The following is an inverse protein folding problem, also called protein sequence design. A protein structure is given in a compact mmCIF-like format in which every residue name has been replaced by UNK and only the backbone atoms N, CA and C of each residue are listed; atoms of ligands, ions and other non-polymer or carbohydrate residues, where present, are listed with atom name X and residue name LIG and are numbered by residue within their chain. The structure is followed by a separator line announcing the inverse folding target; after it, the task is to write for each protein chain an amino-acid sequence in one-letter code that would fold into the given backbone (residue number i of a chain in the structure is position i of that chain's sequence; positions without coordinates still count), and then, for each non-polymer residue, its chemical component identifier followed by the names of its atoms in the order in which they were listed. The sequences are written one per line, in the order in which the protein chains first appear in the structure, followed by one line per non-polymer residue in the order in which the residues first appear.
data_IF_235050933852
#
_entry.id   IF_235050933852
#
_cell.length_a   1.000
_cell.length_b   1.000
_cell.length_c   1.000
_cell.angle_alpha   90.00
_cell.angle_beta   90.00
_cell.angle_gamma   90.00
#
_symmetry.space_group_name_H-M   'P 1'
#
loop_
_entity.id
_entity.type
_entity.pdbx_description
1 polymer ?
#
# COMPACT_ATOMS: atom_id res chain seq x y z
N UNK A 1 -22.17 -1.07 -27.84
CA UNK A 1 -21.91 -1.84 -27.12
C UNK A 1 -20.20 -1.77 -27.08
N UNK A 2 -19.59 -1.61 -25.80
CA UNK A 2 -17.82 -1.56 -25.80
C UNK A 2 -17.41 -2.53 -26.15
N UNK A 3 -16.28 -2.82 -26.45
CA UNK A 3 -15.46 -4.24 -26.18
C UNK A 3 -14.69 -4.35 -24.90
N UNK A 4 -14.57 -3.57 -23.91
CA UNK A 4 -14.46 -3.56 -22.94
C UNK A 4 -14.50 -2.53 -21.55
N UNK A 5 -15.45 -2.83 -20.58
CA UNK A 5 -15.67 -1.65 -19.45
C UNK A 5 -14.78 -2.45 -18.04
N UNK A 6 -14.03 -1.15 -17.70
CA UNK A 6 -13.30 -1.38 -16.73
C UNK A 6 -14.03 -0.67 -15.45
N UNK A 7 -14.17 -1.46 -14.44
CA UNK A 7 -14.41 -0.54 -13.05
C UNK A 7 -13.72 -0.46 -12.10
N UNK A 8 -13.82 1.09 -11.64
CA UNK A 8 -12.39 1.25 -10.99
C UNK A 8 -11.11 2.20 -11.71
N UNK A 9 -10.99 3.45 -11.26
CA UNK A 9 -10.16 4.61 -11.87
C UNK A 9 -8.90 4.50 -11.03
N UNK A 10 -8.93 3.55 -10.11
CA UNK A 10 -7.02 3.68 -9.29
C UNK A 10 -5.83 2.83 -10.24
N UNK A 11 -4.96 2.87 -9.84
CA UNK A 11 -3.90 2.55 -10.29
C UNK A 11 -4.00 1.02 -11.28
N UNK A 12 -4.80 -0.26 -10.76
CA UNK A 12 -5.14 -1.43 -11.38
C UNK A 12 -5.70 -1.06 -13.12
N UNK A 13 -7.22 -0.52 -12.52
CA UNK A 13 -7.94 -0.03 -13.72
C UNK A 13 -7.53 0.88 -14.96
N UNK A 14 -6.90 1.83 -14.15
CA UNK A 14 -5.76 2.65 -15.03
C UNK A 14 -4.73 1.98 -15.90
N UNK A 15 -4.05 0.96 -15.54
CA UNK A 15 -3.13 0.59 -16.19
C UNK A 15 -3.81 -0.80 -17.02
N UNK A 16 -5.02 -1.69 -16.75
CA UNK A 16 -5.86 -2.45 -17.14
C UNK A 16 -6.46 -1.54 -18.62
N UNK A 17 -7.12 -0.75 -18.50
CA UNK A 17 -7.60 0.51 -19.26
C UNK A 17 -6.36 0.84 -20.82
N UNK A 18 -5.48 1.68 -20.39
CA UNK A 18 -4.42 1.41 -20.90
C UNK A 18 -3.86 0.28 -22.01
N UNK A 19 -3.27 -0.47 -21.48
CA UNK A 19 -2.97 -2.34 -22.13
C UNK A 19 -3.96 -2.42 -22.89
N UNK A 20 -5.30 -2.28 -22.63
CA UNK A 20 -6.55 -3.24 -23.39
C UNK A 20 -6.60 -2.13 -24.39
N UNK A 21 -6.43 -0.36 -24.55
CA UNK A 21 -6.73 0.61 -25.16
C UNK A 21 -5.18 0.59 -26.08
N UNK A 22 -4.18 0.03 -25.78
CA UNK A 22 -3.02 -0.26 -26.37
C UNK A 22 -3.01 -1.61 -27.34
N UNK A 23 -3.83 -2.74 -26.65
CA UNK A 23 -4.07 -3.94 -27.92
C UNK A 23 -5.21 -3.27 -28.82
N UNK A 24 -5.91 -2.19 -29.04
CA UNK A 24 -6.69 -1.64 -29.99
C UNK A 24 -8.22 -1.87 -29.61
N UNK A 25 -8.46 -1.86 -28.50
CA UNK A 25 -9.98 -2.36 -28.14
C UNK A 25 -10.95 -0.77 -27.75
N UNK A 26 -12.14 -0.78 -27.77
CA UNK A 26 -12.79 0.65 -27.27
C UNK A 26 -13.01 0.26 -25.98
N UNK A 27 -12.09 0.76 -24.98
CA UNK A 27 -12.59 0.62 -23.79
C UNK A 27 -12.99 1.74 -23.09
N UNK A 28 -13.88 1.51 -21.71
CA UNK A 28 -14.17 2.73 -20.86
C UNK A 28 -14.50 2.35 -19.37
N UNK A 29 -13.87 3.35 -19.02
CA UNK A 29 -13.11 3.44 -17.38
C UNK A 29 -14.00 4.14 -16.77
N UNK A 30 -14.98 3.62 -15.76
CA UNK A 30 -15.82 3.81 -14.77
C UNK A 30 -15.34 3.93 -13.25
N UNK A 31 -15.23 5.07 -13.01
CA UNK A 31 -14.92 5.68 -11.53
C UNK A 31 -15.88 5.85 -10.90
N UNK A 32 -16.43 5.90 -9.47
CA UNK A 32 -16.78 6.37 -8.89
C UNK A 32 -16.92 7.81 -8.34
N UNK A 33 -15.62 8.28 -7.95
CA UNK A 33 -15.37 9.30 -6.98
C UNK A 33 -15.46 10.31 -8.44
N UNK A 34 -15.17 11.84 -7.50
CA UNK A 34 -14.72 12.90 -9.14
C UNK A 34 -13.75 12.44 -9.97
N UNK A 35 -12.42 11.55 -9.56
CA UNK A 35 -10.92 12.09 -9.80
C UNK A 35 -10.88 10.32 -9.69
N UNK A 36 -10.10 10.16 -10.76
CA UNK A 36 -9.02 8.77 -10.86
C UNK A 36 -8.02 9.13 -9.79
N UNK A 37 -7.04 7.59 -9.76
CA UNK A 37 -6.00 7.78 -8.85
C UNK A 37 -6.13 7.04 -7.80
N UNK A 38 -7.45 6.53 -7.15
CA UNK A 38 -7.52 6.02 -6.28
C UNK A 38 -6.68 6.52 -4.72
N UNK A 39 -5.81 5.32 -4.68
CA UNK A 39 -4.42 6.05 -3.12
C UNK A 39 -3.72 6.31 -3.58
N UNK A 40 -3.07 6.74 -4.94
CA UNK A 40 -2.43 7.91 -5.40
C UNK A 40 -3.21 9.68 -5.84
N UNK A 41 -2.66 10.28 -4.81
CA UNK A 41 -3.21 11.38 -4.98
C UNK A 41 -2.75 12.53 -4.66
N UNK A 42 -2.59 13.49 -4.82
CA UNK A 42 -1.68 14.71 -4.83
C UNK A 42 -3.10 16.09 -3.93
N UNK A 43 -2.76 16.68 -3.44
CA UNK A 43 -2.99 17.78 -2.78
C UNK A 43 -2.26 19.29 -2.32
N UNK A 44 -2.81 20.22 -1.73
CA UNK A 44 -2.15 21.12 -1.61
C UNK A 44 -2.34 21.52 -0.64
N UNK A 45 -0.76 21.60 0.12
CA UNK A 45 -0.96 22.00 1.57
C UNK A 45 0.14 23.36 1.60
N UNK A 46 -0.18 23.99 2.21
CA UNK A 46 0.60 25.54 2.13
C UNK A 46 1.00 26.26 1.07
N UNK A 47 -0.06 25.85 0.23
CA UNK A 47 0.62 26.67 -1.14
C UNK A 47 1.76 25.29 -2.15
N UNK A 48 1.74 24.31 -1.44
CA UNK A 48 2.87 23.03 -2.05
C UNK A 48 1.99 21.84 -2.34
N UNK A 49 1.98 21.81 -3.69
CA UNK A 49 1.11 20.41 -4.45
C UNK A 49 2.66 19.38 -3.84
N UNK A 50 1.78 18.20 -3.08
CA UNK A 50 2.73 17.01 -2.40
C UNK A 50 1.44 15.84 -2.53
N UNK A 51 2.23 14.67 -2.45
CA UNK A 51 1.62 13.36 -2.47
C UNK A 51 0.93 13.47 -0.48
N UNK A 52 -0.61 13.60 -0.77
CA UNK A 52 -1.38 12.58 0.72
C UNK A 52 -1.64 11.56 1.00
N UNK A 53 -1.49 10.53 -0.35
CA UNK A 53 -1.62 9.07 -0.46
C UNK A 53 -0.40 8.26 -0.67
N UNK A 54 -0.36 7.61 -1.26
CA UNK A 54 0.87 6.61 -0.98
C UNK A 54 1.92 7.75 -2.49
N UNK A 55 3.23 8.00 -1.82
CA UNK A 55 4.21 8.71 -2.18
C UNK A 55 5.88 7.77 -2.86
N UNK A 56 5.38 6.45 -2.80
CA UNK A 56 6.15 5.81 -3.10
C UNK A 56 5.96 3.88 -3.27
N UNK A 57 7.00 3.78 -4.51
CA UNK A 57 6.97 2.09 -4.95
C UNK A 57 8.35 1.64 -5.15
N UNK A 58 7.82 0.12 -4.76
CA UNK A 58 9.37 -0.78 -4.76
C UNK A 58 10.28 -0.42 -5.85
N UNK A 59 10.98 0.09 -6.25
CA UNK A 59 12.31 0.40 -7.11
C UNK A 59 12.82 -0.90 -7.57
N UNK A 60 12.90 -2.15 -6.67
CA UNK A 60 13.41 -3.80 -6.73
C UNK A 60 12.31 -4.21 -8.16
N UNK A 61 11.10 -3.56 -8.01
CA UNK A 61 10.21 -4.60 -8.82
C UNK A 61 9.20 -4.04 -10.51
N UNK A 62 10.00 -5.05 -11.20
CA UNK A 62 10.38 -4.64 -12.63
C UNK A 62 8.71 -3.78 -12.91
N UNK A 63 7.89 -4.26 -12.38
CA UNK A 63 6.45 -3.44 -13.37
C UNK A 63 6.09 -2.36 -13.11
N UNK A 64 6.54 -1.84 -12.11
CA UNK A 64 6.44 -0.39 -11.47
C UNK A 64 7.43 0.85 -12.43
N UNK A 65 8.74 0.17 -12.72
CA UNK A 65 9.62 0.81 -13.62
C UNK A 65 9.37 0.29 -14.50
N UNK A 66 9.17 -0.63 -15.47
CA UNK A 66 8.94 -0.80 -16.92
C UNK A 66 7.96 0.00 -17.31
N UNK A 67 6.73 0.26 -16.16
CA UNK A 67 5.45 1.14 -16.23
C UNK A 67 5.97 2.64 -16.66
N UNK A 68 6.89 2.87 -15.61
CA UNK A 68 7.17 4.47 -15.44
C UNK A 68 8.07 4.67 -17.05
N UNK A 69 9.00 3.69 -17.61
CA UNK A 69 9.91 3.94 -18.88
C UNK A 69 8.75 3.36 -19.79
N UNK A 70 7.49 3.02 -19.93
CA UNK A 70 6.79 3.10 -21.06
C UNK A 70 6.27 4.45 -21.11
N UNK A 71 6.05 5.17 -20.30
CA UNK A 71 5.47 6.29 -20.06
C UNK A 71 6.19 7.30 -19.85
N UNK A 72 7.27 7.39 -20.56
CA UNK A 72 8.57 8.32 -20.63
C UNK A 72 8.97 8.88 -19.16
N UNK A 73 8.63 8.86 -17.86
CA UNK A 73 8.26 9.22 -16.85
C UNK A 73 10.11 8.38 -15.84
N UNK A 74 10.40 10.36 -15.95
CA UNK A 74 11.63 9.79 -14.55
C UNK A 74 11.39 9.31 -13.44
N UNK A 75 12.25 8.31 -12.81
CA UNK A 75 12.13 7.95 -11.28
C UNK A 75 13.16 9.07 -10.38
N UNK A 76 12.70 9.22 -9.52
CA UNK A 76 13.84 9.71 -8.27
C UNK A 76 13.37 8.86 -7.16
N UNK A 77 14.96 8.57 -6.66
CA UNK A 77 14.92 7.69 -5.03
C UNK A 77 15.39 8.59 -4.00
N UNK A 78 14.73 8.25 -2.57
CA UNK A 78 15.03 8.97 -1.57
C UNK A 78 16.77 9.12 -1.55
N UNK A 79 16.44 10.49 -0.78
CA UNK A 79 17.86 10.63 -0.36
C UNK A 79 18.42 9.72 0.90
N UNK A 80 20.02 10.24 0.87
CA UNK A 80 20.69 8.95 1.84
C UNK A 80 19.61 9.09 3.81
N UNK A 81 18.88 10.15 3.59
CA UNK A 81 18.13 10.03 5.04
C UNK A 81 18.15 8.88 5.86
N UNK A 82 18.44 8.49 7.06
CA UNK A 82 17.68 7.38 7.85
C UNK A 82 16.84 7.37 8.08
N UNK A 83 16.20 5.55 8.20
CA UNK A 83 14.77 5.05 8.70
C UNK A 83 15.00 4.96 10.26
N UNK A 84 14.41 5.76 10.91
CA UNK A 84 13.74 5.35 12.69
C UNK A 84 13.13 4.37 12.72
N UNK A 85 12.86 3.97 14.08
CA UNK A 85 12.06 3.31 14.88
C UNK A 85 12.09 4.13 15.63
N UNK A 86 10.34 4.73 16.95
CA UNK A 86 10.23 4.81 17.83
C UNK A 86 10.69 3.33 18.93
N UNK A 87 11.66 3.02 19.49
CA UNK A 87 11.51 2.16 20.48
C UNK A 87 12.51 2.49 21.76
N UNK A 88 11.15 2.37 23.08
CA UNK A 88 12.53 2.26 24.56
C UNK A 88 12.98 3.55 24.57
N UNK A 89 11.89 4.30 24.43
CA UNK A 89 12.02 5.93 25.08
C UNK A 89 12.80 7.11 23.74
N UNK A 90 13.26 6.32 23.28
CA UNK A 90 14.43 7.13 21.64
C UNK A 90 13.95 6.98 20.53
N UNK A 91 14.02 7.81 19.53
CA UNK A 91 14.10 7.76 18.09
C UNK A 91 15.36 6.45 17.77
N UNK A 92 15.54 5.71 17.23
CA UNK A 92 16.66 4.64 17.21
C UNK A 92 16.72 4.33 15.59
N UNK A 93 18.24 4.42 15.29
CA UNK A 93 18.08 3.90 13.59
C UNK A 93 17.70 2.70 13.79
N UNK A 94 16.88 2.43 11.94
CA UNK A 94 16.38 0.89 12.04
C UNK A 94 17.46 0.83 11.36
N UNK A 95 17.55 -0.91 12.06
CA UNK A 95 18.81 -1.85 11.73
C UNK A 95 18.04 -2.31 10.16
N UNK A 96 19.45 -2.71 9.41
CA UNK A 96 18.79 -3.42 8.13
C UNK A 96 18.48 -4.47 8.25
N UNK A 97 17.30 -4.93 8.07
CA UNK A 97 16.19 -5.97 7.85
C UNK A 97 15.76 -6.54 6.57
N UNK A 98 15.22 -7.64 6.44
CA UNK A 98 13.85 -7.93 5.62
C UNK A 98 13.10 -8.19 6.76
N UNK A 99 12.28 -7.13 6.57
CA UNK A 99 10.94 -7.07 7.13
C UNK A 99 11.00 -7.21 8.54
N UNK A 100 12.18 -6.71 8.95
CA UNK A 100 12.25 -7.05 10.41
C UNK A 100 13.17 -8.22 10.74
N UNK A 101 13.62 -9.16 10.15
CA UNK A 101 14.22 -10.20 10.39
C UNK A 101 15.83 -9.35 10.12
N UNK A 102 16.59 -8.88 10.90
CA UNK A 102 18.03 -8.73 10.80
C UNK A 102 18.93 -9.34 9.88
N UNK A 103 19.15 -8.20 9.00
CA UNK A 103 20.72 -8.98 8.07
C UNK A 103 22.27 -9.00 9.27
N UNK A 104 21.60 -8.28 10.27
CA UNK A 104 23.16 -8.21 11.04
C UNK A 104 22.75 -8.13 12.91
N UNK A 105 23.39 -9.01 12.95
CA UNK A 105 23.10 -8.77 14.71
C UNK A 105 23.71 -7.68 15.43
N UNK A 106 24.87 -7.53 14.99
CA UNK A 106 25.95 -6.59 15.41
C UNK A 106 25.15 -5.00 15.20
N UNK A 107 24.43 -5.01 13.94
CA UNK A 107 24.01 -3.71 14.20
C UNK A 107 22.66 -3.89 14.50
N UNK A 108 21.78 -4.60 14.86
CA UNK A 108 20.87 -4.57 15.53
C UNK A 108 20.92 -4.03 17.18
N UNK A 109 22.45 -5.15 17.54
CA UNK A 109 22.58 -5.02 18.85
C UNK A 109 23.09 -3.14 18.98
N UNK A 110 23.99 -2.31 18.08
CA UNK A 110 24.35 -0.95 18.13
C UNK A 110 22.92 -0.69 18.25
N UNK A 111 21.99 -0.69 17.25
CA UNK A 111 20.53 0.42 17.01
C UNK A 111 19.86 0.22 18.54
N UNK A 112 20.12 -0.33 19.45
CA UNK A 112 19.68 -0.54 20.59
C UNK A 112 17.86 -0.55 20.65
N UNK A 113 17.61 -0.95 19.48
CA UNK A 113 16.10 -1.46 19.42
C UNK A 113 15.55 -2.17 19.93
N UNK A 114 15.98 -3.65 20.55
CA UNK A 114 16.04 -4.66 21.62
C UNK A 114 16.35 -3.84 23.17
N UNK A 115 15.57 -4.61 24.06
CA UNK A 115 16.07 -5.13 25.09
C UNK A 115 17.85 -6.27 25.24
N UNK A 116 18.32 -6.06 26.27
CA UNK A 116 19.45 -6.64 26.11
C UNK A 116 18.61 -8.40 26.61
N UNK A 117 18.03 -9.04 26.77
CA UNK A 117 17.03 -10.12 26.96
C UNK A 117 16.50 -10.41 26.05
N UNK A 118 15.94 -9.29 24.95
CA UNK A 118 15.41 -9.94 23.44
C UNK A 118 16.29 -10.15 22.07
N UNK A 119 17.09 -8.98 22.51
CA UNK A 119 18.60 -9.31 21.95
C UNK A 119 19.50 -10.64 21.72
N UNK A 120 19.58 -11.15 23.18
CA UNK A 120 20.00 -12.02 23.54
C UNK A 120 18.85 -13.99 22.78
N UNK A 121 17.70 -13.21 23.46
CA UNK A 121 16.64 -14.38 22.58
C UNK A 121 16.93 -14.11 21.14
N UNK A 122 17.01 -13.48 20.14
CA UNK A 122 17.10 -13.51 18.58
C UNK A 122 18.97 -13.89 18.22
N UNK A 123 19.30 -13.89 19.24
CA UNK A 123 20.91 -14.58 19.29
C UNK A 123 20.38 -16.34 18.79
N UNK A 124 20.16 -16.23 19.56
CA UNK A 124 19.38 -17.69 19.69
C UNK A 124 18.13 -18.39 18.81
N UNK A 125 18.26 -18.45 17.82
CA UNK A 125 16.90 -18.58 16.76
C UNK A 125 16.70 -20.25 17.34
N UNK A 126 15.52 -20.39 17.52
CA UNK A 126 14.95 -21.78 17.62
C UNK A 126 14.40 -22.31 15.88
N UNK A 127 15.21 -23.09 15.40
CA UNK A 127 15.02 -23.76 14.07
C UNK A 127 13.94 -24.51 14.08
N UNK A 128 12.76 -24.29 13.66
CA UNK A 128 11.16 -25.46 13.35
C UNK A 128 10.97 -25.88 12.65
N UNK A 129 9.96 -26.32 12.06
CA UNK A 129 9.47 -26.71 10.33
C UNK A 129 8.22 -25.40 10.63
N UNK A 130 8.54 -25.34 8.89
CA UNK A 130 6.90 -24.43 8.69
C UNK A 130 6.47 -25.02 7.51
N UNK A 131 4.48 -24.76 7.84
CA UNK A 131 3.96 -25.19 7.29
C UNK A 131 4.06 -24.76 5.78
N UNK A 132 2.72 -25.05 5.01
CA UNK A 132 2.52 -23.80 3.86
C UNK A 132 2.46 -22.63 3.73
N UNK A 133 1.56 -22.18 4.81
CA UNK A 133 1.01 -20.25 5.58
C UNK A 133 1.14 -20.36 7.00
N UNK A 134 1.63 -19.85 7.28
CA UNK A 134 1.60 -19.36 9.08
C UNK A 134 1.91 -17.88 9.00
N UNK A 135 1.28 -16.98 9.99
CA UNK A 135 1.31 -15.66 9.90
C UNK A 135 2.81 -15.32 10.54
N UNK A 136 3.16 -13.96 9.89
CA UNK A 136 4.46 -13.38 9.91
C UNK A 136 4.90 -13.35 11.28
N UNK A 137 3.96 -12.70 12.32
CA UNK A 137 4.51 -12.65 13.65
C UNK A 137 4.66 -13.95 14.35
N UNK A 138 3.82 -14.77 13.83
CA UNK A 138 4.08 -16.14 14.46
C UNK A 138 5.18 -16.94 14.00
N UNK A 139 6.12 -16.48 12.94
CA UNK A 139 7.05 -17.48 12.24
C UNK A 139 7.69 -16.44 12.79
N UNK A 140 8.14 -15.84 13.16
CA UNK A 140 9.40 -14.99 13.81
C UNK A 140 9.30 -14.79 15.19
N UNK A 141 8.19 -14.61 15.93
CA UNK A 141 8.32 -14.81 17.57
C UNK A 141 8.57 -16.38 18.04
N UNK A 142 8.07 -17.35 17.08
CA UNK A 142 8.49 -19.44 17.48
C UNK A 142 10.36 -19.27 17.24
N UNK A 143 10.82 -18.19 16.61
CA UNK A 143 12.30 -18.61 15.81
C UNK A 143 13.12 -17.56 16.67
N UNK A 144 12.76 -16.18 16.61
CA UNK A 144 13.25 -14.93 16.73
C UNK A 144 12.98 -14.37 18.24
N UNK A 145 12.20 -14.10 18.90
CA UNK A 145 11.19 -13.76 20.20
C UNK A 145 10.48 -13.22 19.78
N UNK A 146 9.52 -12.36 21.18
CA UNK A 146 8.16 -11.76 20.46
C UNK A 146 8.60 -9.95 20.78
N UNK A 147 10.31 -10.04 21.56
CA UNK A 147 10.32 -8.34 21.12
C UNK A 147 10.61 -7.88 19.72
N UNK A 148 11.84 -9.08 18.99
CA UNK A 148 12.07 -8.60 17.75
C UNK A 148 10.27 -8.32 16.76
N UNK A 149 9.42 -8.91 17.32
CA UNK A 149 8.39 -9.12 16.49
C UNK A 149 7.64 -8.14 17.01
N UNK A 150 7.65 -7.43 18.27
CA UNK A 150 6.46 -6.16 18.76
C UNK A 150 7.45 -5.13 18.00
N UNK A 151 8.93 -4.51 17.88
CA UNK A 151 9.49 -3.73 17.88
C UNK A 151 10.15 -3.36 16.41
N UNK A 152 10.05 -4.41 15.32
CA UNK A 152 10.91 -4.29 13.97
C UNK A 152 9.68 -4.50 13.64
N UNK A 153 8.83 -6.36 13.21
CA UNK A 153 8.31 -6.81 12.12
C UNK A 153 7.03 -5.64 12.13
N UNK A 154 6.19 -5.79 13.36
CA UNK A 154 5.09 -5.26 13.19
C UNK A 154 4.97 -3.83 12.96
N UNK A 155 5.81 -3.11 13.25
CA UNK A 155 5.82 -1.89 12.83
C UNK A 155 6.34 -1.81 11.29
N UNK A 156 7.27 -2.38 10.84
CA UNK A 156 7.45 -2.62 9.04
C UNK A 156 6.24 -2.95 8.32
N UNK A 157 5.30 -3.95 8.69
CA UNK A 157 4.31 -4.32 8.38
C UNK A 157 3.12 -3.49 8.73
N UNK A 158 3.12 -2.94 9.77
CA UNK A 158 1.58 -1.99 10.15
C UNK A 158 1.79 -0.93 9.08
N UNK A 159 2.98 -0.54 8.69
CA UNK A 159 3.27 1.00 8.19
C UNK A 159 2.96 0.13 6.70
N UNK A 160 2.99 -0.93 6.03
CA UNK A 160 2.57 -1.38 5.13
C UNK A 160 0.72 -1.52 4.64
N UNK A 161 0.60 -2.40 5.36
CA UNK A 161 -0.59 -3.22 5.48
C UNK A 161 -1.81 -2.29 6.19
N UNK A 162 -1.26 -2.01 7.78
CA UNK A 162 -1.65 -1.25 8.66
C UNK A 162 -2.65 -2.19 9.33
N UNK A 163 -2.15 -3.79 9.67
CA UNK A 163 -2.63 -4.96 10.23
C UNK A 163 -1.59 -5.41 11.23
N UNK A 164 -2.09 -6.42 11.32
CA UNK A 164 -1.33 -7.15 12.51
C UNK A 164 0.18 -8.10 12.17
N UNK A 165 0.96 -8.13 12.35
CA UNK A 165 2.13 -9.08 12.03
C UNK A 165 1.75 -10.50 12.49
N UNK A 166 1.30 -11.00 13.29
CA UNK A 166 0.69 -11.88 14.23
C UNK A 166 -0.84 -12.39 13.23
N UNK A 167 -1.30 -11.81 12.17
CA UNK A 167 -2.65 -12.00 11.77
C UNK A 167 -2.00 -12.17 9.75
N UNK A 168 -1.48 -11.60 9.51
CA UNK A 168 -0.68 -11.31 8.01
C UNK A 168 0.24 -13.07 7.67
N UNK A 169 -0.66 -13.20 6.39
CA UNK A 169 0.01 -14.21 5.89
C UNK A 169 1.66 -14.37 5.69
N UNK A 170 2.71 -14.91 5.49
CA UNK A 170 3.72 -15.00 5.43
C UNK A 170 3.99 -15.17 3.76
N UNK A 171 3.17 -16.26 3.62
CA UNK A 171 2.87 -16.57 2.11
C UNK A 171 2.40 -15.39 1.04
N UNK A 172 1.45 -14.51 1.75
CA UNK A 172 1.12 -13.66 0.89
C UNK A 172 1.77 -12.04 1.12
N UNK A 173 2.39 -12.17 2.02
CA UNK A 173 2.83 -10.56 2.88
C UNK A 173 3.94 -10.66 2.62
N UNK A 174 5.18 -11.48 2.77
CA UNK A 174 6.65 -11.60 3.12
C UNK A 174 7.03 -13.34 2.12
N UNK A 175 6.56 -13.63 0.93
CA UNK A 175 6.63 -14.88 0.45
C UNK A 175 8.46 -15.39 0.39
N UNK A 176 9.65 -14.12 0.73
CA UNK A 176 10.61 -15.06 0.92
C UNK A 176 11.10 -15.10 1.99
N UNK A 177 10.66 -14.55 3.14
CA UNK A 177 10.83 -14.82 4.31
C UNK A 177 10.11 -15.96 4.80
N UNK A 178 9.42 -17.10 4.21
CA UNK A 178 8.59 -17.90 4.03
C UNK A 178 9.25 -19.11 3.51
N UNK A 179 9.96 -18.44 2.22
CA UNK A 179 11.09 -19.63 2.10
C UNK A 179 12.46 -19.61 2.25
N UNK A 180 12.91 -18.69 3.20
CA UNK A 180 14.12 -18.95 3.67
C UNK A 180 13.63 -19.37 5.24
N UNK A 181 12.87 -19.79 5.76
CA UNK A 181 12.48 -20.16 7.12
C UNK A 181 12.68 -21.78 6.39
N UNK A 182 12.02 -22.06 5.12
CA UNK A 182 11.73 -23.41 5.14
C UNK A 182 13.34 -24.41 4.70
N UNK A 183 14.34 -22.94 4.51
CA UNK A 183 15.54 -23.90 4.19
C UNK A 183 16.49 -23.95 5.26
N UNK A 184 15.97 -23.75 6.45
CA UNK A 184 17.06 -23.67 7.79
C UNK A 184 16.61 -22.31 8.56
N UNK A 185 17.71 -21.83 9.07
CA UNK A 185 17.43 -20.66 10.50
C UNK A 185 17.53 -19.24 9.22
N UNK A 186 17.05 -18.34 9.48
CA UNK A 186 16.25 -17.40 9.34
C UNK A 186 17.24 -16.19 9.30
N UNK A 187 17.93 -16.23 10.52
CA UNK A 187 19.58 -15.26 10.73
C UNK A 187 20.24 -15.42 9.87
N UNK A 188 20.88 -17.06 9.15
CA UNK A 188 21.80 -17.11 8.28
C UNK A 188 21.73 -16.94 6.85
N UNK A 189 20.18 -17.16 6.13
CA UNK A 189 19.83 -16.61 5.33
C UNK A 189 19.41 -15.55 5.17
N UNK A 190 19.60 -14.92 6.47
CA UNK A 190 19.46 -12.83 6.33
C UNK A 190 20.55 -12.79 5.62
N UNK A 191 21.56 -12.72 7.12
CA UNK A 191 22.94 -12.72 6.43
C UNK A 191 23.75 -12.74 5.30
N UNK A 192 23.28 -14.22 4.14
CA UNK A 192 23.91 -14.29 3.09
C UNK A 192 23.09 -13.08 1.98
N UNK A 193 22.03 -12.35 2.30
CA UNK A 193 21.46 -11.65 1.46
C UNK A 193 22.40 -10.71 1.03
N UNK A 194 22.83 -10.72 -0.34
CA UNK A 194 23.78 -10.02 -1.01
C UNK A 194 23.20 -8.70 -0.79
N UNK A 195 24.19 -7.36 -0.18
CA UNK A 195 23.93 -6.15 -0.42
C UNK A 195 23.97 -5.59 -1.37
N UNK A 196 22.89 -4.63 -1.73
CA UNK A 196 22.21 -4.44 -3.14
C UNK A 196 22.35 -2.65 -3.19
N UNK A 197 23.03 -2.08 -4.10
CA UNK A 197 23.10 -0.76 -4.32
C UNK A 197 21.61 0.01 -4.84
N UNK A 198 20.79 -1.55 -5.40
CA UNK A 198 19.65 -0.70 -5.93
C UNK A 198 18.68 0.16 -4.66
N UNK A 199 18.42 1.03 -4.82
CA UNK A 199 17.54 1.88 -4.31
C UNK A 199 16.13 0.66 -3.92
N UNK A 200 15.74 0.98 -2.88
CA UNK A 200 14.26 0.10 -2.20
C UNK A 200 13.40 1.17 -2.60
N UNK A 201 13.07 2.34 -2.96
CA UNK A 201 12.05 3.03 -3.39
C UNK A 201 12.31 3.70 -4.07
N UNK A 202 11.31 4.11 -5.23
CA UNK A 202 11.36 5.24 -6.46
C UNK A 202 9.31 5.96 -6.21
N UNK A 203 9.96 6.84 -6.87
CA UNK A 203 8.63 8.20 -6.39
C UNK A 203 8.89 8.58 -7.79
N UNK A 204 8.11 9.51 -9.09
CA UNK A 204 8.65 10.53 -9.59
C UNK A 204 8.21 11.95 -9.48
N UNK A 205 9.16 12.79 -9.77
CA UNK A 205 9.83 14.13 -9.57
C UNK A 205 8.11 14.81 -9.62
N UNK A 206 7.73 15.11 -8.55
CA UNK A 206 6.59 16.11 -8.01
C UNK A 206 5.65 15.12 -7.72
N UNK A 207 6.05 14.10 -7.37
CA UNK A 207 5.16 12.96 -6.36
C UNK A 207 4.61 11.65 -7.46
N UNK A 208 4.04 10.27 -6.59
CA UNK A 208 3.50 9.41 -6.97
C UNK A 208 1.65 9.81 -7.66
N UNK A 209 1.46 11.00 -6.77
CA UNK A 209 0.19 11.20 -7.50
C UNK A 209 0.36 11.70 -8.99
N UNK A 210 0.97 11.81 -9.48
CA UNK A 210 1.23 12.15 -10.75
C UNK A 210 0.74 11.31 -11.71
N UNK A 211 0.90 9.72 -11.56
CA UNK A 211 1.03 8.38 -12.21
C UNK A 211 -0.70 8.57 -12.20
N UNK A 212 -1.49 8.57 -11.70
CA UNK A 212 -3.22 8.73 -12.71
C UNK A 212 -3.08 9.06 -14.24
N UNK A 213 -2.53 10.82 -13.95
CA UNK A 213 -2.64 11.58 -14.86
C UNK A 213 -1.73 10.82 -16.29
N UNK A 214 -0.66 10.43 -16.10
CA UNK A 214 0.04 10.22 -16.84
C UNK A 214 -0.60 8.62 -17.76
N UNK A 215 -1.05 7.95 -17.00
CA UNK A 215 -2.20 6.54 -17.35
C UNK A 215 -3.08 7.10 -18.40
N UNK A 216 -4.18 8.33 -17.68
CA UNK A 216 -5.03 8.63 -18.34
C UNK A 216 -4.95 9.43 -19.59
N UNK A 217 -3.63 10.45 -19.75
CA UNK A 217 -3.26 11.40 -20.71
C UNK A 217 -3.05 10.79 -21.81
N UNK A 218 -2.19 9.76 -22.07
CA UNK A 218 -1.27 8.82 -22.64
C UNK A 218 -2.10 7.60 -23.05
N UNK A 219 -3.58 7.23 -22.21
CA UNK A 219 -3.78 6.20 -22.80
C UNK A 219 -4.89 5.31 -24.19
N UNK A 220 -5.32 6.38 -24.35
CA UNK A 220 -6.35 6.02 -25.68
C UNK A 220 -7.35 5.41 -25.38
N UNK A 221 -8.02 5.88 -24.28
CA UNK A 221 -9.22 5.03 -23.52
C UNK A 221 -10.39 5.87 -23.11
N UNK A 222 -11.20 5.99 -22.97
CA UNK A 222 -12.59 7.16 -22.40
C UNK A 222 -12.72 7.03 -20.63
N UNK A 223 -12.80 8.10 -20.02
CA UNK A 223 -13.06 7.92 -18.87
C UNK A 223 -14.53 8.40 -18.47
N UNK A 224 -15.31 7.97 -17.55
CA UNK A 224 -16.18 8.66 -16.66
C UNK A 224 -15.95 8.32 -15.11
N UNK A 225 -15.94 9.60 -14.85
CA UNK A 225 -15.92 10.02 -12.98
C UNK A 225 -17.85 9.87 -12.63
N UNK A 226 -17.45 10.16 -11.30
CA UNK A 226 -18.98 9.72 -10.98
C UNK A 226 -19.69 8.91 -11.09
N UNK A 227 -19.00 7.95 -11.54
CA UNK A 227 -19.89 6.71 -12.59
C UNK A 227 -20.05 5.92 -11.58
N UNK A 228 -20.85 5.37 -10.63
CA UNK A 228 -20.99 4.55 -9.48
C UNK A 228 -21.42 3.04 -10.39
N UNK A 229 -20.75 1.53 -10.87
CA UNK A 229 -21.88 1.13 -11.12
C UNK A 229 -22.01 0.05 -9.91
N UNK A 230 -23.90 -0.45 -10.09
CA UNK A 230 -24.55 -0.69 -9.11
C UNK A 230 -24.72 -2.21 -9.41
N UNK A 231 -24.58 -2.99 -10.47
CA UNK A 231 -25.02 -4.02 -10.30
C UNK A 231 -24.22 -4.72 -11.97
N UNK A 232 -24.15 -5.88 -11.84
CA UNK A 232 -23.43 -6.74 -12.83
C UNK A 232 -24.25 -7.88 -13.74
N UNK A 233 -24.56 -8.36 -15.08
CA UNK A 233 -25.47 -9.01 -15.08
C UNK A 233 -24.77 -9.70 -16.57
N UNK A 234 -24.68 -11.18 -16.40
CA UNK A 234 -24.28 -11.85 -17.65
C UNK A 234 -25.80 -11.63 -18.76
N UNK A 235 -25.25 -11.39 -19.89
CA UNK A 235 -26.14 -11.03 -21.63
C UNK A 235 -26.25 -12.03 -22.78
N UNK A 236 -26.74 -12.10 -23.23
CA UNK A 236 -26.42 -13.84 -24.59
C UNK A 236 -24.74 -13.16 -25.59
N UNK A 237 -24.99 -11.82 -25.65
CA UNK A 237 -23.88 -11.22 -25.57
C UNK A 237 -22.73 -10.72 -25.29
N UNK A 238 -22.22 -10.37 -23.82
CA UNK A 238 -21.36 -10.28 -23.23
C UNK A 238 -21.91 -9.99 -21.78
N UNK A 239 -21.98 -8.76 -21.53
CA UNK A 239 -22.15 -8.07 -20.37
C UNK A 239 -22.88 -6.69 -20.12
N UNK A 240 -24.11 -6.63 -19.10
CA UNK A 240 -24.72 -5.52 -18.78
C UNK A 240 -24.58 -4.67 -17.62
N UNK A 241 -24.04 -3.70 -17.51
CA UNK A 241 -23.98 -2.86 -16.27
C UNK A 241 -24.96 -1.70 -16.07
N UNK A 242 -25.23 -1.74 -14.94
CA UNK A 242 -26.07 -0.81 -14.03
C UNK A 242 -25.34 0.48 -13.56
N UNK A 243 -25.18 1.45 -14.03
CA UNK A 243 -24.51 2.64 -13.57
C UNK A 243 -25.18 4.10 -13.02
N UNK A 244 -24.81 4.67 -12.22
CA UNK A 244 -25.08 6.18 -11.91
C UNK A 244 -26.01 6.33 -10.62
N UNK A 245 -26.89 7.42 -10.31
CA UNK A 245 -27.52 7.21 -9.52
C UNK A 245 -28.64 6.75 -9.59
N UNK A 246 -29.64 5.90 -8.32
CA UNK A 246 -30.54 5.15 -7.91
C UNK A 246 -32.42 5.54 -8.57
N UNK A 247 -31.67 7.36 -8.59
CA UNK A 247 -32.75 7.75 -9.61
C UNK A 247 -33.16 8.04 -11.28
N UNK A 248 -31.67 7.75 -11.50
CA UNK A 248 -31.73 7.72 -12.83
C UNK A 248 -30.62 6.90 -13.36
N UNK A 249 -30.60 5.48 -13.24
CA UNK A 249 -29.92 4.52 -13.69
C UNK A 249 -29.65 4.61 -15.31
N UNK A 250 -28.20 4.15 -15.29
CA UNK A 250 -28.07 3.98 -16.77
C UNK A 250 -27.95 2.35 -17.18
N UNK A 251 -28.24 2.29 -18.54
CA UNK A 251 -27.31 0.68 -18.54
C UNK A 251 -26.55 0.71 -19.88
N UNK A 252 -25.00 0.31 -19.77
CA UNK A 252 -24.26 -0.16 -20.37
C UNK A 252 -23.60 -1.50 -21.04
N UNK A 253 -23.65 -1.56 -22.15
CA UNK A 253 -23.27 -3.26 -22.40
C UNK A 253 -21.66 -3.52 -22.89
N UNK A 254 -21.50 -4.33 -22.48
CA UNK A 254 -19.80 -4.78 -22.98
C UNK A 254 -19.73 -6.21 -23.16
N UNK A 255 -18.77 -6.72 -24.28
CA UNK A 255 -18.42 -7.89 -24.47
C UNK A 255 -17.21 -7.85 -23.38
N UNK A 256 -16.98 -7.85 -22.56
CA UNK A 256 -16.08 -7.65 -21.64
C UNK A 256 -15.70 -7.08 -20.29
N UNK A 257 -15.48 -7.28 -19.33
CA UNK A 257 -15.35 -6.22 -17.67
C UNK A 257 -13.83 -7.10 -17.30
N UNK A 258 -13.63 -5.44 -16.52
CA UNK A 258 -12.15 -5.60 -15.76
C UNK A 258 -12.87 -4.87 -14.36
N UNK A 259 -13.28 -5.95 -13.42
CA UNK A 259 -13.17 -5.57 -12.03
C UNK A 259 -11.63 -4.89 -11.23
N UNK A 260 -11.87 -3.83 -11.37
CA UNK A 260 -10.85 -3.26 -10.40
C UNK A 260 -10.79 -2.42 -9.07
N UNK A 261 -12.02 -3.05 -8.34
CA UNK A 261 -12.87 -2.48 -7.18
C UNK A 261 -11.33 -3.08 -5.97
N UNK A 262 -12.07 -2.27 -4.84
CA UNK A 262 -11.53 -2.75 -3.44
C UNK A 262 -12.80 -4.62 -3.54
N UNK A 263 -12.20 -5.28 -3.07
CA UNK A 263 -12.95 -6.38 -2.15
C UNK A 263 -14.40 -6.31 -2.05
N UNK A 264 -14.83 -5.81 -0.82
CA UNK A 264 -16.23 -5.32 -0.60
C UNK A 264 -17.09 -5.12 -1.90
N UNK A 265 -16.99 -4.03 -2.76
CA UNK A 265 -17.22 -3.73 -4.09
C UNK A 265 -17.53 -4.82 -4.92
N UNK A 266 -16.15 -5.25 -5.53
CA UNK A 266 -16.30 -6.72 -5.96
C UNK A 266 -17.25 -7.47 -5.36
N UNK A 267 -17.31 -8.47 -4.31
CA UNK A 267 -18.16 -9.58 -4.40
C UNK A 267 -19.41 -8.57 -4.11
N UNK A 268 -20.13 -7.29 -4.14
CA UNK A 268 -21.27 -7.22 -3.89
C UNK A 268 -21.70 -7.26 -5.51
N UNK A 269 -20.95 -7.12 -6.82
CA UNK A 269 -20.90 -7.22 -7.83
C UNK A 269 -20.74 -8.32 -8.67
N UNK A 270 -20.28 -8.96 -8.00
CA UNK A 270 -20.23 -10.45 -8.44
C UNK A 270 -21.37 -11.60 -8.06
N UNK A 271 -21.73 -11.12 -6.48
CA UNK A 271 -23.02 -11.54 -5.96
C UNK A 271 -23.85 -12.74 -6.58
N UNK A 272 -24.09 -12.37 -8.03
CA UNK A 272 -25.31 -12.76 -8.64
C UNK A 272 -24.85 -13.59 -9.90
N UNK A 273 -23.61 -13.00 -9.96
CA UNK A 273 -22.36 -13.45 -11.47
C UNK A 273 -21.39 -14.91 -10.82
N UNK A 274 -20.74 -14.84 -9.97
CA UNK A 274 -20.00 -15.19 -9.82
C UNK A 274 -20.18 -15.53 -7.90
N UNK A 275 -21.06 -16.21 -7.59
CA UNK A 275 -21.29 -16.13 -5.86
C UNK A 275 -20.18 -16.75 -4.65
N UNK A 276 -19.62 -17.35 -5.31
CA UNK A 276 -18.28 -18.44 -4.84
C UNK A 276 -17.53 -17.35 -4.46
N UNK A 277 -16.80 -17.19 -6.12
CA UNK A 277 -15.75 -15.43 -6.06
C UNK A 277 -16.15 -14.10 -4.95
N UNK A 278 -17.59 -13.79 -4.90
CA UNK A 278 -18.41 -12.93 -3.75
C UNK A 278 -17.95 -13.37 -2.62
N UNK A 279 -18.53 -14.86 -1.75
CA UNK A 279 -18.16 -15.22 -0.95
C UNK A 279 -16.58 -14.85 -0.44
N UNK A 280 -15.83 -15.27 -1.25
CA UNK A 280 -14.58 -15.21 -0.75
C UNK A 280 -14.15 -14.13 -0.71
N UNK A 281 -14.66 -13.16 -1.33
CA UNK A 281 -14.19 -11.83 -1.47
C UNK A 281 -14.58 -11.02 -0.37
N UNK A 282 -15.82 -11.36 0.35
CA UNK A 282 -17.01 -10.78 1.38
C UNK A 282 -15.76 -11.26 2.72
N UNK A 283 -15.01 -12.22 2.68
CA UNK A 283 -14.10 -13.09 3.60
C UNK A 283 -12.65 -11.47 4.06
N UNK A 284 -12.28 -10.82 2.91
CA UNK A 284 -11.25 -10.06 2.79
C UNK A 284 -11.50 -8.81 3.87
N UNK A 285 -10.77 -8.37 5.27
CA UNK A 285 -10.55 -7.69 6.07
C UNK A 285 -10.35 -6.23 5.76
N UNK A 286 -10.55 -5.71 6.44
CA UNK A 286 -9.90 -4.19 5.53
C UNK A 286 -9.27 -2.99 6.44
N UNK A 287 -8.60 -2.70 6.38
CA UNK A 287 -7.83 -1.91 7.35
C UNK A 287 -8.15 -0.27 6.86
N UNK A 288 -8.56 0.48 7.90
CA UNK A 288 -8.68 2.17 7.61
C UNK A 288 -7.59 2.91 8.11
N UNK A 289 -7.27 4.05 7.16
CA UNK A 289 -6.20 4.76 7.86
C UNK A 289 -6.53 5.92 7.26
N UNK A 290 -5.71 7.34 8.43
CA UNK A 290 -5.61 8.49 8.41
C UNK A 290 -4.05 8.79 8.06
N UNK A 291 -3.69 9.88 6.87
CA UNK A 291 -2.94 10.53 6.65
C UNK A 291 -2.53 12.05 6.99
N UNK A 292 -2.13 12.33 7.97
CA UNK A 292 -2.34 13.81 8.22
C UNK A 292 -1.11 14.63 7.72
N UNK A 293 -0.86 15.10 6.71
CA UNK A 293 0.03 16.07 5.88
C UNK A 293 -0.12 17.47 6.82
N UNK A 294 1.45 17.90 6.98
CA UNK A 294 1.56 18.88 7.94
C UNK A 294 2.69 19.85 7.38
N UNK A 295 2.24 20.97 7.66
CA UNK A 295 3.75 21.68 7.12
C UNK A 295 4.17 22.96 8.09
N UNK A 296 5.33 22.97 7.79
CA UNK A 296 5.87 23.80 9.09
C UNK A 296 6.70 24.80 8.38
N UNK A 297 7.23 25.90 8.88
CA UNK A 297 8.37 26.68 8.75
C UNK A 297 9.75 25.95 9.47
N UNK A 298 10.64 25.60 8.19
CA UNK A 298 11.78 25.25 8.44
C UNK A 298 12.52 25.64 9.48
N UNK A 299 13.17 26.50 9.84
CA UNK A 299 13.89 27.04 11.09
C UNK A 299 12.77 26.39 12.43
N UNK A 300 11.55 26.12 12.22
CA UNK A 300 10.83 26.00 13.50
C UNK A 300 10.92 24.39 13.67
N UNK A 301 11.90 23.75 13.41
CA UNK A 301 11.96 22.50 13.21
C UNK A 301 13.07 21.82 13.58
N UNK A 302 13.48 21.04 14.56
CA UNK A 302 15.06 20.51 14.92
C UNK A 302 15.78 20.36 13.82
N UNK A 303 16.91 20.53 13.82
CA UNK A 303 17.82 20.42 12.52
C UNK A 303 18.46 19.02 12.25
N UNK A 304 18.15 18.30 13.45
CA UNK A 304 18.51 16.40 13.42
C UNK A 304 17.63 16.10 12.61
N UNK A 305 16.37 16.50 12.45
CA UNK A 305 15.47 15.75 11.79
C UNK A 305 14.94 16.00 10.18
N UNK A 306 16.39 16.54 9.31
CA UNK A 306 16.84 16.67 8.36
C UNK A 306 17.76 15.27 7.57
N UNK A 307 17.93 14.75 8.61
CA UNK A 307 18.99 13.70 8.23
C UNK A 307 18.40 12.27 8.71
N UNK A 308 16.83 12.51 8.94
CA UNK A 308 15.79 11.71 9.14
C UNK A 308 14.54 11.01 7.93
N UNK A 309 14.74 9.86 6.91
CA UNK A 309 13.38 9.98 5.82
C UNK A 309 11.76 9.73 7.47
N UNK A 310 11.85 9.38 8.28
CA UNK A 310 10.95 9.49 8.98
C UNK A 310 10.91 8.49 10.12
N UNK A 311 10.10 7.98 10.84
CA UNK A 311 10.05 6.93 12.03
C UNK A 311 8.80 5.99 12.17
N UNK A 312 8.90 4.74 12.08
CA UNK A 312 7.37 3.94 12.53
C UNK A 312 7.61 4.31 14.28
N UNK A 313 6.38 3.93 14.45
CA UNK A 313 5.64 3.28 15.70
C UNK A 313 5.46 2.39 16.11
N UNK A 314 5.89 1.38 16.74
CA UNK A 314 5.19 -0.03 17.01
C UNK A 314 3.98 0.11 18.05
N UNK A 315 2.98 -0.67 17.93
CA UNK A 315 1.71 -0.87 19.05
C UNK A 315 2.37 -0.60 19.96
N UNK A 316 3.35 -1.56 20.79
CA UNK A 316 3.68 -1.83 22.07
C UNK A 316 3.77 -0.34 23.09
N UNK A 317 4.42 0.96 21.73
CA UNK A 317 4.82 2.00 21.88
C UNK A 317 3.56 2.80 22.98
N UNK A 318 2.00 2.38 22.36
CA UNK A 318 0.69 2.68 22.83
C UNK A 318 1.01 4.46 22.17
N UNK A 319 1.12 4.73 21.23
CA UNK A 319 1.11 6.22 20.53
C UNK A 319 -0.20 6.22 19.39
N UNK A 320 -0.79 7.38 19.11
CA UNK A 320 -1.95 7.40 18.15
C UNK A 320 -1.30 7.07 16.93
N UNK A 321 0.01 7.90 16.54
CA UNK A 321 0.18 7.93 15.19
C UNK A 321 1.13 6.25 15.07
N UNK A 322 1.38 5.85 13.73
CA UNK A 322 1.96 4.15 13.79
C UNK A 322 2.92 4.87 13.05
N UNK A 323 3.40 5.71 12.39
CA UNK A 323 4.44 6.55 11.47
C UNK A 323 4.52 8.22 11.23
N UNK A 324 5.61 8.12 11.35
CA UNK A 324 5.96 9.88 10.85
C UNK A 324 6.71 9.50 9.22
N UNK A 325 6.22 10.35 8.15
CA UNK A 325 7.42 10.02 7.04
C UNK A 325 8.02 11.95 6.74
N UNK A 326 9.21 12.05 6.94
CA UNK A 326 9.76 13.61 6.45
C UNK A 326 10.02 14.12 5.57
N UNK A 327 8.48 13.77 4.39
CA UNK A 327 9.13 13.63 2.93
C UNK A 327 9.79 14.79 2.56
N UNK A 328 10.29 15.90 2.89
CA UNK A 328 11.07 17.30 3.29
C UNK A 328 12.84 16.40 2.86
N UNK A 329 12.61 15.55 3.88
CA UNK A 329 14.49 14.86 3.94
C UNK A 329 14.13 13.76 3.28
N UNK A 330 13.58 13.03 3.34
CA UNK A 330 13.06 11.56 1.94
C UNK A 330 13.42 12.09 0.76
N UNK A 331 12.83 13.06 0.28
CA UNK A 331 12.63 13.32 -1.31
C UNK A 331 13.31 14.75 -1.32
N UNK A 332 14.27 14.84 -2.58
CA UNK A 332 15.10 15.96 -2.51
C UNK A 332 13.81 16.68 -3.19
N UNK A 333 12.96 16.23 -4.24
CA UNK A 333 12.30 17.40 -4.97
C UNK A 333 11.10 17.83 -4.27
N UNK A 334 10.59 17.34 -2.41
CA UNK A 334 9.69 17.84 -1.99
C UNK A 334 10.48 19.37 -1.18
N UNK A 335 11.82 19.36 -0.52
CA UNK A 335 12.25 20.03 -0.39
C UNK A 335 12.92 21.17 -0.98
N UNK A 336 13.11 21.14 -2.48
CA UNK A 336 13.10 21.95 -3.39
C UNK A 336 12.01 22.80 -3.70
N UNK A 337 10.64 22.48 -3.40
CA UNK A 337 9.10 23.38 -3.76
C UNK A 337 9.41 24.68 -2.65
N UNK A 338 9.88 24.59 -1.33
CA UNK A 338 9.92 25.93 -0.82
C UNK A 338 11.16 26.00 0.24
N UNK A 339 12.80 26.41 0.22
CA UNK A 339 13.48 26.35 1.08
C UNK A 339 13.16 26.12 2.87
N UNK A 340 12.18 27.47 2.68
CA UNK A 340 11.31 28.27 3.89
C UNK A 340 10.55 27.36 4.33
N UNK A 341 9.52 26.41 3.97
CA UNK A 341 8.46 25.48 3.97
C UNK A 341 9.10 23.67 4.34
N UNK A 342 9.14 23.19 5.25
CA UNK A 342 9.06 21.71 4.92
C UNK A 342 7.74 20.93 5.38
N UNK A 343 7.11 20.12 4.91
CA UNK A 343 6.25 18.98 4.58
C UNK A 343 6.78 17.89 5.47
N UNK A 344 6.04 17.38 5.77
CA UNK A 344 6.16 15.85 6.96
C UNK A 344 4.11 15.56 7.30
N UNK A 345 4.32 14.12 7.17
CA UNK A 345 2.92 13.25 7.39
C UNK A 345 3.31 12.19 8.33
N UNK A 346 1.92 12.02 9.21
CA UNK A 346 1.42 11.50 10.33
C UNK A 346 0.96 10.34 9.70
N UNK A 347 1.00 8.98 10.04
CA UNK A 347 -0.32 8.02 9.83
C UNK A 347 -0.89 7.69 11.04
N UNK A 348 -2.44 7.83 10.91
CA UNK A 348 -3.17 6.75 12.13
C UNK A 348 -4.01 6.16 11.76
N UNK A 349 -4.36 4.87 12.73
CA UNK A 349 -4.73 4.08 12.36
C UNK A 349 -4.38 2.47 11.88
N UNK A 350 -5.20 1.49 12.89
CA UNK A 350 -4.92 0.50 12.48
C UNK A 350 -5.71 -0.65 12.28
N UNK A 351 -5.62 -1.93 12.16
CA UNK A 351 -7.02 -2.83 12.21
C UNK A 351 -7.51 -3.23 12.80
N UNK A 352 -9.08 -2.79 13.71
CA UNK A 352 -9.70 -2.76 15.02
C UNK A 352 -9.46 -1.30 15.38
N UNK A 353 -8.75 -0.15 15.19
CA UNK A 353 -9.02 0.73 15.57
C UNK A 353 -9.47 1.88 14.92
N UNK A 354 -10.58 1.79 13.42
CA UNK A 354 -11.10 2.39 13.00
C UNK A 354 -11.78 3.59 13.55
N UNK A 355 -12.77 3.45 14.70
CA UNK A 355 -13.33 4.19 15.13
C UNK A 355 -12.57 5.94 15.85
N UNK A 356 -11.33 5.57 16.17
CA UNK A 356 -10.38 6.63 16.25
C UNK A 356 -10.45 7.31 15.50
N UNK A 357 -10.21 7.78 14.40
CA UNK A 357 -10.53 7.83 12.41
C UNK A 357 -11.32 8.52 11.89
N UNK A 358 -13.01 8.77 13.24
CA UNK A 358 -13.91 9.26 13.20
C UNK A 358 -13.94 10.55 13.85
N UNK A 359 -12.70 10.89 13.92
CA UNK A 359 -12.35 12.22 14.92
C UNK A 359 -12.74 13.29 13.37
N UNK A 360 -12.78 14.33 13.87
CA UNK A 360 -12.87 15.71 13.26
C UNK A 360 -11.39 15.48 13.03
N UNK A 361 -11.22 16.64 11.75
CA UNK A 361 -9.82 16.75 10.64
C UNK A 361 -8.74 17.40 12.08
N UNK A 362 -9.20 18.32 12.73
CA UNK A 362 -8.57 18.91 13.82
C UNK A 362 -7.78 18.06 15.21
N UNK A 363 -8.61 17.05 14.92
CA UNK A 363 -8.75 16.27 16.50
C UNK A 363 -7.94 15.16 15.93
N UNK A 364 -7.63 14.73 14.77
CA UNK A 364 -6.42 13.65 14.09
C UNK A 364 -5.01 15.10 13.96
N UNK A 365 -5.12 16.10 13.57
CA UNK A 365 -4.13 16.93 13.49
C UNK A 365 -3.73 17.36 15.31
N UNK A 366 -4.25 17.65 16.27
CA UNK A 366 -4.00 17.66 17.52
C UNK A 366 -3.53 16.25 17.64
N UNK A 367 -3.67 14.99 17.78
CA UNK A 367 -3.20 13.98 18.67
C UNK A 367 -1.56 13.88 17.45
N UNK A 368 -1.90 14.32 16.15
CA UNK A 368 -0.27 14.09 15.47
C UNK A 368 0.44 14.95 16.16
N UNK A 369 0.05 16.29 16.19
CA UNK A 369 1.20 17.41 16.87
C UNK A 369 1.61 16.44 18.45
N UNK A 370 0.79 16.01 18.62
CA UNK A 370 0.98 15.78 20.60
C UNK A 370 1.56 15.09 20.79
N UNK A 371 2.18 13.40 19.39
CA UNK A 371 2.77 12.72 19.43
C UNK A 371 4.29 13.43 18.59
N UNK A 372 4.32 13.43 17.62
CA UNK A 372 5.30 14.39 17.21
C UNK A 372 5.83 15.51 18.45
N UNK A 373 5.63 16.31 18.68
CA UNK A 373 6.17 16.81 20.01
C UNK A 373 6.96 16.20 20.95
N UNK A 374 6.18 14.48 21.43
CA UNK A 374 6.75 13.82 22.56
C UNK A 374 8.06 12.81 21.74
N UNK A 375 7.54 12.71 20.70
CA UNK A 375 8.45 11.72 19.84
C UNK A 375 9.76 12.25 19.11
N UNK A 376 9.13 13.20 18.42
CA UNK A 376 10.19 14.29 17.78
C UNK A 376 10.79 15.55 17.99
N UNK A 377 10.17 16.07 19.30
CA UNK A 377 10.70 17.60 19.19
C UNK A 377 10.21 18.91 18.60
N UNK A 378 9.16 18.22 17.53
CA UNK A 378 8.24 19.10 17.07
C UNK A 378 7.25 19.71 17.89
N UNK A 379 7.61 21.24 18.14
CA UNK A 379 6.27 22.17 18.92
C UNK A 379 6.03 23.09 18.35
N UNK A 380 6.31 22.91 17.38
CA UNK A 380 5.92 24.11 16.94
C UNK A 380 4.41 24.11 15.44
N UNK A 381 3.82 25.44 15.90
CA UNK A 381 2.27 25.02 15.36
C UNK A 381 2.57 25.23 13.65
N UNK A 382 1.89 24.36 12.61
CA UNK A 382 2.30 24.05 11.58
C UNK A 382 1.18 25.39 10.74
N UNK A 383 1.60 25.55 9.72
CA UNK A 383 1.12 26.87 8.72
C UNK A 383 -0.05 26.11 8.15
N UNK A 384 -0.09 25.12 7.88
CA UNK A 384 -1.24 24.36 7.60
C UNK A 384 -1.30 22.87 7.95
N UNK A 385 -2.77 22.53 7.68
CA UNK A 385 -2.26 20.71 7.74
C UNK A 385 -3.62 20.12 6.26
N UNK A 386 -3.51 19.09 5.72
CA UNK A 386 -4.57 18.72 5.07
C UNK A 386 -4.87 16.95 6.19
N UNK A 387 -6.03 16.95 5.90
CA UNK A 387 -6.72 15.23 6.34
C UNK A 387 -6.86 14.23 5.58
N UNK A 388 -5.75 13.26 5.13
CA UNK A 388 -7.00 12.19 3.78
C UNK A 388 -7.50 11.13 4.52
N UNK A 389 -8.29 10.35 4.43
CA UNK A 389 -8.99 9.14 4.82
C UNK A 389 -9.66 8.63 3.67
N UNK A 390 -8.63 7.25 4.43
CA UNK A 390 -8.39 6.00 3.28
C UNK A 390 -9.35 5.37 4.23
N UNK A 391 -10.82 4.55 3.86
CA UNK A 391 -11.96 4.04 4.33
C UNK A 391 -11.41 2.67 3.91
N UNK A 392 -11.37 1.46 4.37
CA UNK A 392 -11.16 0.10 3.82
C UNK A 392 -9.87 0.16 2.50
N UNK A 393 -9.40 1.22 2.96
CA UNK A 393 -8.10 0.95 1.72
C UNK A 393 -7.00 -0.36 1.82
N UNK A 394 -7.11 -0.44 3.00
CA UNK A 394 -5.90 -1.35 2.89
C UNK A 394 -6.46 -3.32 3.53
N UNK A 395 -6.52 -4.21 2.48
CA UNK A 395 -6.95 -5.37 2.25
C UNK A 395 -5.73 -6.13 3.17
N UNK A 396 -6.17 -7.08 4.01
CA UNK A 396 -5.53 -7.82 4.99
C UNK A 396 -5.46 -9.05 4.47
N UNK A 397 -4.43 -9.54 4.39
CA UNK A 397 -3.72 -10.87 3.88
C UNK A 397 -3.25 -11.96 4.64
N UNK A 398 -4.80 -12.39 5.64
CA UNK A 398 -4.65 -13.21 6.06
C UNK A 398 -4.11 -14.59 5.99
N UNK A 399 -3.93 -15.49 6.71
CA UNK A 399 -3.52 -16.86 6.17
C UNK A 399 -4.98 -17.41 5.80
N UNK A 400 -3.52 -18.08 4.38
CA UNK A 400 -4.66 -18.77 3.71
C UNK A 400 -5.16 -17.73 2.52
N UNK A 401 -4.71 -16.40 2.77
CA UNK A 401 -5.08 -15.88 1.43
C UNK A 401 -4.36 -15.95 -0.11
N UNK A 402 -3.37 -16.85 0.08
CA UNK A 402 -2.91 -16.92 -1.27
C UNK A 402 -4.15 -17.59 -2.12
N UNK A 403 -4.32 -18.77 -1.10
CA UNK A 403 -5.60 -20.29 -1.73
C UNK A 403 -6.98 -19.63 -1.80
N UNK A 404 -7.51 -18.43 -1.08
CA UNK A 404 -8.65 -17.79 -1.72
C UNK A 404 -8.25 -16.92 -2.68
N UNK A 405 -7.48 -16.28 -3.26
CA UNK A 405 -7.22 -15.45 -3.80
C UNK A 405 -7.21 -16.71 -5.96
N UNK A 406 -6.67 -17.89 -5.39
CA UNK A 406 -6.82 -19.31 -5.73
C UNK A 406 -8.20 -19.18 -6.45
N UNK A 407 -9.08 -19.39 -5.40
CA UNK A 407 -10.32 -19.85 -5.66
C UNK A 407 -11.26 -19.07 -6.26
N UNK A 408 -11.59 -17.35 -5.96
CA UNK A 408 -11.75 -16.72 -6.39
C UNK A 408 -11.72 -16.32 -7.85
N UNK A 409 -10.17 -16.47 -8.53
CA UNK A 409 -9.90 -16.70 -9.50
C UNK A 409 -10.16 -17.84 -10.68
N UNK A 410 -10.23 -18.72 -10.06
CA UNK A 410 -11.03 -20.13 -10.79
C UNK A 410 -12.53 -19.62 -10.85
N UNK A 411 -13.10 -18.91 -9.93
CA UNK A 411 -14.49 -18.54 -9.66
C UNK A 411 -14.67 -17.87 -11.06
N UNK A 412 -14.00 -16.76 -11.00
CA UNK A 412 -13.87 -15.60 -12.04
C UNK A 412 -14.11 -16.22 -13.42
N UNK A 413 -13.09 -16.83 -13.84
CA UNK A 413 -12.91 -17.45 -14.89
C UNK A 413 -13.46 -18.85 -15.51
N UNK A 414 -14.25 -18.88 -14.92
CA UNK A 414 -15.71 -19.70 -15.43
C UNK A 414 -16.46 -18.93 -15.98
N UNK A 415 -16.77 -17.79 -16.13
CA UNK A 415 -17.23 -16.67 -17.24
C UNK A 415 -16.24 -16.10 -18.05
N UNK A 416 -16.36 -16.27 -19.35
CA UNK A 416 -15.81 -15.72 -20.53
C UNK A 416 -16.01 -14.23 -20.38
N UNK A 417 -14.64 -13.45 -20.61
CA UNK A 417 -14.82 -11.80 -20.48
C UNK A 417 -14.95 -11.35 -19.47
N UNK A 418 -14.93 -12.00 -18.18
CA UNK A 418 -14.60 -11.46 -16.98
C UNK A 418 -13.78 -11.64 -16.00
N UNK A 419 -12.67 -10.27 -15.90
CA UNK A 419 -11.30 -10.44 -14.87
C UNK A 419 -11.61 -9.79 -13.66
N UNK A 420 -10.74 -9.82 -12.73
CA UNK A 420 -10.52 -8.90 -11.78
C UNK A 420 -9.32 -8.89 -11.33
N UNK A 421 -8.91 -7.71 -10.73
CA UNK A 421 -7.67 -6.94 -10.41
C UNK A 421 -7.87 -6.16 -9.54
N UNK A 422 -6.10 -5.61 -8.87
CA UNK A 422 -5.66 -4.66 -7.57
C UNK A 422 -5.58 -5.45 -6.60
N UNK A 423 -5.65 -4.31 -5.08
CA UNK A 423 -4.80 -4.80 -4.41
C UNK A 423 -4.98 -5.84 -3.27
N UNK A 424 -6.60 -6.46 -3.69
CA UNK A 424 -6.98 -7.07 -3.08
C UNK A 424 -6.43 -8.57 -3.10
N UNK A 425 -5.25 -9.05 -4.05
CA UNK A 425 -4.96 -9.74 -4.73
C UNK A 425 -3.45 -10.27 -4.43
N UNK A 426 -2.66 -9.66 -5.45
CA UNK A 426 -1.28 -10.29 -5.45
C UNK A 426 -0.03 -9.35 -4.89
N UNK A 427 -0.93 -8.62 -3.91
CA UNK A 427 0.07 -7.42 -2.90
C UNK A 427 -0.59 -5.93 -3.22
N UNK A 428 -0.34 -5.13 -2.19
CA UNK A 428 -0.85 -4.09 -1.60
C UNK A 428 0.01 -2.84 -2.45
N UNK A 429 1.06 -3.03 -2.78
CA UNK A 429 2.16 -2.50 -3.56
C UNK A 429 1.73 -1.77 -4.94
N UNK A 430 2.43 -0.72 -5.32
CA UNK A 430 2.01 -0.19 -6.59
C UNK A 430 2.62 -1.61 -7.87
N UNK A 431 3.84 -1.68 -7.70
CA UNK A 431 3.71 -2.79 -8.74
C UNK A 431 3.37 -3.88 -8.70
N UNK A 432 2.70 -4.54 -7.63
CA UNK A 432 2.07 -5.42 -7.73
C UNK A 432 0.24 -5.62 -7.59
N UNK A 433 -0.15 -4.20 -7.82
CA UNK A 433 -1.41 -3.97 -8.22
C UNK A 433 -1.56 -3.63 -9.86
N UNK A 434 0.30 -3.13 -10.55
CA UNK A 434 0.17 -3.34 -12.54
C UNK A 434 0.51 -4.55 -12.60
N UNK A 435 1.17 -5.69 -11.86
CA UNK A 435 0.98 -6.66 -12.45
C UNK A 435 0.04 -7.59 -12.46
N UNK A 436 -1.01 -7.81 -10.98
CA UNK A 436 -2.29 -7.56 -11.11
C UNK A 436 -3.49 -7.30 -12.08
N UNK A 437 -2.97 -5.79 -12.66
CA UNK A 437 -4.04 -5.25 -13.37
C UNK A 437 -3.70 -5.53 -15.50
N UNK A 438 -2.36 -6.69 -15.31
CA UNK A 438 -1.91 -7.22 -16.52
C UNK A 438 -2.16 -8.74 -17.07
N UNK A 439 -1.95 -8.79 -15.54
CA UNK A 439 -2.50 -10.41 -15.41
C UNK A 439 -4.27 -10.52 -16.17
N UNK A 440 -4.80 -10.08 -15.51
CA UNK A 440 -6.56 -9.39 -15.83
C UNK A 440 -6.63 -9.55 -17.42
N UNK A 441 -5.95 -7.96 -17.85
CA UNK A 441 -5.88 -7.73 -19.26
C UNK A 441 -5.42 -9.19 -20.52
N UNK A 442 -4.83 -10.20 -19.84
CA UNK A 442 -4.29 -11.31 -20.74
C UNK A 442 -4.96 -12.25 -19.89
N UNK A 443 -6.30 -12.51 -19.20
CA UNK A 443 -7.23 -13.42 -19.05
C UNK A 443 -8.19 -12.60 -20.16
N UNK A 444 -8.92 -11.34 -19.98
CA UNK A 444 -10.12 -11.21 -21.21
C UNK A 444 -9.87 -10.95 -22.77
N UNK A 445 -8.24 -10.98 -22.85
CA UNK A 445 -7.79 -11.04 -24.01
C UNK A 445 -7.72 -12.64 -24.57
N UNK A 446 -7.58 -13.61 -23.92
CA UNK A 446 -7.60 -14.91 -24.34
C UNK A 446 -8.78 -15.36 -24.74
N UNK A 447 -10.04 -14.76 -24.39
CA UNK A 447 -11.12 -15.61 -24.28
C UNK A 447 -11.82 -15.62 -25.32
N UNK A 448 -11.53 -14.88 -26.19
CA UNK A 448 -12.05 -15.07 -27.94
C UNK A 448 -11.14 -15.41 -28.75
#
# INVERSE_FOLDING_TARGET
MRDVVVIGGGVAGLVAARDLAAAGRDVLLLEASPEVGGKLRRDEVAGLTVDVGAEAMLARRPEGVDLAAELGAELVHPTSAASAVWSRGALRTMPRSLMGVPFDLDQLAASGVLSAQGLDRARHESVTDVGDDVSVGDLVAARLGDELVDRLVEPLLGGVYAGHARRLSAAAAVPQLLAMARRGSLLEQAAAVPVSSTPVFASLPGGMGRLPGLLRDGGGFEVRTSATVRALRRTASGWSLTVGPTTHPETIEAAAVVLATPAAPAARLLADVAPEAASDLATIETASVAVVTLAFRAQDVPDALFERSGFLVPPVEQRAIKASTFSFAKWAWVRDLDPDVIVLRTSLGRQGEEATLQAADEGLVRVSLADLSSLAGITARPLDSHVQRWGGGLPQYAVGHVDRVARIRAAVDRHPGLAVCGAAYDGVGIPAVIGSARRAVASVTRAE
#
